data_IF_799332718383
#
_entry.id   IF_799332718383
#
_cell.length_a   1.000
_cell.length_b   1.000
_cell.length_c   1.000
_cell.angle_alpha   90.00
_cell.angle_beta   90.00
_cell.angle_gamma   90.00
#
_symmetry.space_group_name_H-M   'P 1'
#
loop_
_entity.id
_entity.type
_entity.pdbx_description
1 polymer ?
#
# COMPACT_ATOMS: atom_id res chain seq x y z
N UNK A 1 14.37 14.79 30.05
CA UNK A 1 13.63 13.90 30.28
C UNK A 1 11.95 14.80 29.91
N UNK A 2 11.45 14.18 29.24
CA UNK A 2 10.22 14.73 28.49
C UNK A 2 9.31 14.08 29.53
N UNK A 3 8.29 14.99 29.56
CA UNK A 3 6.89 14.78 30.67
C UNK A 3 6.20 13.68 30.63
N UNK A 4 5.59 13.53 31.06
CA UNK A 4 4.38 11.90 30.16
C UNK A 4 3.43 12.50 29.88
N UNK A 5 3.39 14.40 29.78
CA UNK A 5 2.06 14.98 28.95
C UNK A 5 2.72 15.30 27.64
N UNK A 6 3.95 15.52 27.62
CA UNK A 6 4.59 15.67 26.78
C UNK A 6 4.48 14.67 25.43
N UNK A 7 4.50 13.28 25.85
CA UNK A 7 4.70 12.10 25.10
C UNK A 7 3.13 12.12 24.83
N UNK A 8 2.19 12.05 26.00
CA UNK A 8 0.89 12.11 25.06
C UNK A 8 0.06 13.12 23.96
N UNK A 9 0.66 14.15 23.89
CA UNK A 9 0.51 15.28 22.63
C UNK A 9 1.36 14.68 21.27
N UNK A 10 1.95 14.14 21.49
CA UNK A 10 2.29 13.37 20.24
C UNK A 10 1.59 12.48 19.66
N UNK A 11 0.54 11.75 20.54
CA UNK A 11 -0.27 10.97 20.07
C UNK A 11 -1.77 11.00 19.59
N UNK A 12 -2.62 10.41 18.75
CA UNK A 12 -3.68 10.72 18.72
C UNK A 12 -4.97 10.21 20.02
N UNK A 13 -6.02 10.52 20.58
CA UNK A 13 -7.21 9.57 21.17
C UNK A 13 -6.87 8.47 20.95
N UNK A 14 -7.39 8.24 19.88
CA UNK A 14 -7.31 6.44 19.19
C UNK A 14 -6.02 5.53 19.74
N UNK A 15 -4.97 6.50 19.31
CA UNK A 15 -3.83 5.76 20.02
C UNK A 15 -3.72 5.39 21.41
N UNK A 16 -3.90 6.39 21.82
CA UNK A 16 -3.88 6.17 23.54
C UNK A 16 -5.08 5.26 23.81
N UNK A 17 -6.15 5.40 23.77
CA UNK A 17 -7.15 4.27 23.61
C UNK A 17 -7.00 2.94 23.18
N UNK A 18 -5.75 2.59 22.37
CA UNK A 18 -5.82 1.15 21.76
C UNK A 18 -4.57 1.03 23.09
N UNK A 19 -3.59 1.73 23.03
CA UNK A 19 -2.62 1.46 24.20
C UNK A 19 -3.37 1.04 25.33
N UNK A 20 -4.67 1.39 26.18
CA UNK A 20 -5.61 1.28 27.52
C UNK A 20 -5.85 -0.23 26.75
N UNK A 21 -6.82 -0.31 25.70
CA UNK A 21 -7.06 -1.29 25.95
C UNK A 21 -6.32 -2.82 25.29
N UNK A 22 -5.25 -2.42 25.24
CA UNK A 22 -4.11 -3.65 24.57
C UNK A 22 -3.46 -4.08 25.97
N UNK A 23 -2.94 -2.99 26.87
CA UNK A 23 -2.11 -3.07 27.90
C UNK A 23 -2.53 -3.28 29.44
N UNK A 24 -3.80 -2.34 29.08
CA UNK A 24 -4.26 -2.13 30.16
C UNK A 24 -4.30 -0.83 31.14
N UNK A 25 -5.28 -0.49 31.84
CA UNK A 25 -4.95 1.35 32.37
C UNK A 25 -4.31 1.71 33.73
N UNK A 26 -3.28 0.32 33.85
CA UNK A 26 -2.90 0.71 35.08
C UNK A 26 -1.18 0.62 35.12
N UNK A 27 -0.77 0.41 33.55
CA UNK A 27 0.82 0.51 33.13
C UNK A 27 1.54 1.66 32.92
N UNK A 28 2.30 2.18 32.79
CA UNK A 28 2.46 3.41 32.67
C UNK A 28 2.62 3.86 31.18
N UNK A 29 2.02 4.69 30.94
CA UNK A 29 2.24 4.80 29.04
C UNK A 29 3.87 5.21 29.17
N UNK A 30 4.52 4.50 27.89
CA UNK A 30 5.64 4.93 27.14
C UNK A 30 5.82 4.90 25.88
N UNK A 31 6.31 6.08 25.34
CA UNK A 31 6.42 6.25 23.78
C UNK A 31 6.43 5.25 22.91
N UNK A 32 7.61 4.55 23.30
CA UNK A 32 7.37 3.28 22.71
C UNK A 32 6.45 2.58 22.47
N UNK A 33 5.98 2.06 23.41
CA UNK A 33 4.13 1.08 22.84
C UNK A 33 2.98 1.82 22.53
N UNK A 34 3.13 3.32 22.64
CA UNK A 34 2.25 4.06 21.62
C UNK A 34 3.03 4.00 20.25
N UNK A 35 4.51 4.56 19.23
CA UNK A 35 4.73 4.31 18.47
C UNK A 35 4.75 2.67 18.17
N UNK A 36 4.87 1.77 18.74
CA UNK A 36 4.40 0.62 18.30
C UNK A 36 2.80 0.13 17.96
N UNK A 37 1.94 1.28 18.51
CA UNK A 37 0.17 1.02 18.48
C UNK A 37 0.21 1.97 17.11
N UNK A 38 1.05 2.92 17.00
CA UNK A 38 1.08 3.17 15.59
C UNK A 38 1.37 3.28 14.25
N UNK A 39 2.62 2.10 14.67
CA UNK A 39 2.77 1.20 13.31
C UNK A 39 2.13 0.27 13.27
N UNK A 40 1.60 -0.83 14.48
CA UNK A 40 0.86 -1.77 14.15
C UNK A 40 -0.73 -1.69 13.12
N UNK A 41 -1.09 -0.36 13.88
CA UNK A 41 -2.17 -0.29 13.11
C UNK A 41 -2.01 0.48 11.94
N UNK A 42 -0.64 0.76 11.13
CA UNK A 42 -0.60 1.45 10.13
C UNK A 42 -0.07 0.47 8.86
N UNK A 43 0.49 -0.80 9.73
CA UNK A 43 0.65 -2.15 9.00
C UNK A 43 -0.47 -2.69 8.62
N UNK A 44 -1.14 -2.84 9.68
CA UNK A 44 -2.67 -3.85 9.90
C UNK A 44 -3.40 -3.15 8.91
N UNK A 45 -3.47 -1.81 8.40
CA UNK A 45 -4.04 -1.00 7.35
C UNK A 45 -3.37 -1.52 6.13
N UNK A 46 -2.18 -1.58 5.95
CA UNK A 46 -1.34 -1.47 4.64
C UNK A 46 -1.43 -3.09 3.71
N UNK A 47 -1.87 -4.18 4.88
CA UNK A 47 -2.02 -5.80 4.76
C UNK A 47 -3.35 -5.31 3.95
N UNK A 48 -4.30 -4.85 4.78
CA UNK A 48 -5.50 -4.91 4.66
C UNK A 48 -5.52 -4.13 2.74
N UNK A 49 -4.88 -3.48 3.18
CA UNK A 49 -5.01 -2.68 1.24
C UNK A 49 -4.35 -3.01 0.23
N UNK A 50 -3.37 -4.07 0.56
CA UNK A 50 -2.52 -5.23 0.04
C UNK A 50 -3.45 -6.41 -0.80
N UNK A 51 -4.49 -6.66 0.30
CA UNK A 51 -5.00 -7.96 0.02
C UNK A 51 -6.45 -7.37 -0.68
N UNK A 52 -6.90 -6.23 -0.41
CA UNK A 52 -8.12 -5.38 -1.48
C UNK A 52 -7.37 -5.03 -2.83
N UNK A 53 -6.49 -4.61 -3.27
CA UNK A 53 -6.12 -4.65 -4.50
C UNK A 53 -5.48 -5.89 -5.10
N UNK A 54 -4.97 -7.17 -4.61
CA UNK A 54 -5.16 -8.05 -4.89
C UNK A 54 -5.99 -9.19 -5.17
N UNK A 55 -7.48 -8.91 -4.57
CA UNK A 55 -8.52 -9.15 -4.77
C UNK A 55 -9.02 -8.94 -5.68
N UNK A 56 -9.18 -7.71 -6.01
CA UNK A 56 -9.51 -6.71 -6.95
C UNK A 56 -8.74 -7.06 -8.43
N UNK A 57 -7.70 -6.99 -8.52
CA UNK A 57 -6.78 -7.64 -9.68
C UNK A 57 -7.16 -8.98 -10.22
N UNK A 58 -6.97 -9.49 -9.03
CA UNK A 58 -7.66 -11.22 -9.21
C UNK A 58 -9.02 -11.35 -10.21
N UNK A 59 -9.87 -10.29 -9.79
CA UNK A 59 -11.39 -10.28 -10.47
C UNK A 59 -11.15 -9.58 -11.92
N UNK A 60 -10.63 -8.43 -11.74
CA UNK A 60 -10.90 -7.28 -12.82
C UNK A 60 -9.60 -7.30 -13.79
N UNK A 61 -8.67 -8.33 -13.81
CA UNK A 61 -7.59 -8.70 -14.73
C UNK A 61 -7.58 -9.24 -16.30
N UNK A 62 -7.34 -8.12 -16.90
CA UNK A 62 -7.95 -8.00 -18.49
C UNK A 62 -7.66 -9.62 -19.10
N UNK A 63 -7.82 -9.68 -20.24
CA UNK A 63 -6.98 -11.28 -20.56
C UNK A 63 -6.03 -10.41 -21.63
N UNK A 64 -4.53 -10.71 -20.73
CA UNK A 64 -3.41 -10.68 -21.21
C UNK A 64 -3.14 -11.58 -22.59
N UNK A 65 -3.60 -12.85 -22.67
CA UNK A 65 -3.22 -13.65 -23.94
C UNK A 65 -3.95 -12.54 -25.01
N UNK A 66 -5.08 -12.40 -25.04
CA UNK A 66 -5.56 -11.60 -26.24
C UNK A 66 -4.79 -10.23 -26.40
N UNK A 67 -4.48 -9.65 -25.64
CA UNK A 67 -3.38 -8.50 -25.85
C UNK A 67 -2.20 -8.93 -26.23
N UNK A 68 -2.03 -9.77 -26.40
CA UNK A 68 -0.43 -10.09 -26.82
C UNK A 68 -0.61 -10.60 -28.69
N UNK A 69 -1.93 -11.61 -28.36
CA UNK A 69 -2.51 -11.49 -29.74
C UNK A 69 -2.65 -10.89 -30.52
N UNK A 70 -3.17 -9.76 -30.45
CA UNK A 70 -3.69 -8.49 -30.98
C UNK A 70 -2.17 -7.62 -31.16
N UNK A 71 -1.29 -7.44 -30.04
CA UNK A 71 0.36 -7.14 -30.24
C UNK A 71 0.65 -7.98 -31.74
N UNK A 72 0.66 -9.19 -31.54
CA UNK A 72 1.55 -10.33 -32.66
C UNK A 72 0.55 -9.65 -34.09
N UNK A 73 -0.40 -9.62 -33.98
CA UNK A 73 -1.51 -9.36 -35.50
C UNK A 73 -0.71 -7.37 -36.02
N UNK A 74 -0.43 -6.62 -34.60
CA UNK A 74 -0.55 -5.38 -34.98
C UNK A 74 1.10 -5.42 -35.31
N UNK A 75 1.99 -6.16 -34.91
CA UNK A 75 3.41 -6.02 -35.88
C UNK A 75 3.28 -6.82 -37.06
N UNK A 76 2.43 -7.55 -37.24
CA UNK A 76 2.69 -8.23 -38.42
C UNK A 76 2.00 -7.36 -39.56
N UNK A 77 0.81 -6.91 -39.47
CA UNK A 77 0.76 -5.82 -40.47
C UNK A 77 1.37 -4.90 -41.06
N UNK A 78 1.60 -4.92 -42.31
CA UNK A 78 2.12 -3.79 -42.98
C UNK A 78 1.14 -2.40 -43.49
N UNK A 79 -0.20 -2.53 -43.18
CA UNK A 79 -1.46 -1.12 -43.23
C UNK A 79 -1.20 -0.34 -41.96
N UNK A 80 -0.90 0.80 -42.19
CA UNK A 80 -0.82 1.86 -41.04
C UNK A 80 -2.46 1.88 -40.50
N UNK A 81 -3.30 1.93 -41.14
CA UNK A 81 -4.70 2.33 -40.75
C UNK A 81 -5.16 0.82 -40.05
N UNK A 82 -4.85 -0.07 -40.09
CA UNK A 82 -5.15 -1.65 -39.34
C UNK A 82 -4.48 -1.42 -37.83
N UNK A 83 -3.06 -0.93 -38.09
CA UNK A 83 -2.16 -1.08 -37.07
C UNK A 83 -2.44 0.39 -36.28
N UNK A 84 -3.25 1.31 -36.89
CA UNK A 84 -3.85 1.77 -35.75
C UNK A 84 -4.94 1.86 -35.02
N UNK A 85 -5.92 0.72 -35.81
CA UNK A 85 -7.01 -0.30 -35.26
C UNK A 85 -6.61 -0.94 -33.68
N UNK A 86 -5.22 -2.04 -34.32
CA UNK A 86 -5.00 -2.65 -33.76
C UNK A 86 -4.21 -1.74 -32.26
N UNK A 87 -3.51 -1.28 -32.26
CA UNK A 87 -3.07 -0.05 -31.05
C UNK A 87 -4.27 0.31 -29.82
N UNK A 88 -5.26 0.75 -30.59
CA UNK A 88 -6.62 1.28 -30.25
C UNK A 88 -7.31 0.44 -29.28
N UNK A 89 -7.02 -0.93 -29.61
CA UNK A 89 -7.93 -2.28 -28.86
C UNK A 89 -6.93 -2.65 -28.21
N UNK A 90 -5.48 -2.50 -28.23
CA UNK A 90 -4.54 -3.04 -27.24
C UNK A 90 -4.37 -1.90 -26.20
N UNK A 91 -4.21 -0.39 -26.06
CA UNK A 91 -4.38 0.89 -25.37
C UNK A 91 -5.07 0.23 -24.12
N UNK A 92 -6.08 -0.28 -24.33
CA UNK A 92 -6.81 -0.34 -23.01
C UNK A 92 -6.44 -1.85 -21.77
N UNK A 93 -6.06 -2.66 -22.51
CA UNK A 93 -4.80 -3.42 -21.39
C UNK A 93 -4.10 -3.02 -20.75
N UNK A 94 -3.08 -1.98 -21.58
CA UNK A 94 -1.75 -1.71 -21.11
C UNK A 94 -2.16 -0.36 -19.93
N UNK A 95 -3.53 0.52 -20.44
CA UNK A 95 -3.75 1.28 -19.26
C UNK A 95 -4.16 0.46 -17.76
N UNK A 96 -4.82 -0.35 -18.09
CA UNK A 96 -5.26 -1.20 -16.71
C UNK A 96 -3.89 -1.77 -16.00
N UNK A 97 -3.30 -2.29 -16.58
CA UNK A 97 -1.58 -2.83 -15.91
C UNK A 97 -1.03 -1.65 -16.08
N UNK A 98 -0.81 -0.47 -15.80
CA UNK A 98 -0.61 0.46 -15.87
C UNK A 98 -1.04 1.02 -14.28
N UNK A 99 -2.54 1.13 -14.13
CA UNK A 99 -2.75 1.50 -13.21
C UNK A 99 -2.73 0.72 -11.69
N UNK A 100 -2.75 -0.54 -12.33
CA UNK A 100 -2.48 -1.27 -11.38
C UNK A 100 -0.60 -1.62 -10.89
N UNK A 101 0.26 -1.28 -11.73
CA UNK A 101 1.91 -0.67 -11.02
C UNK A 101 1.42 0.56 -10.63
N UNK A 102 0.90 1.54 -10.70
CA UNK A 102 0.34 2.47 -9.91
C UNK A 102 0.01 1.95 -8.81
N UNK A 103 -0.88 2.01 -8.49
CA UNK A 103 -1.19 1.30 -7.33
C UNK A 103 -0.48 0.67 -5.91
N UNK A 104 0.41 -0.35 -7.19
CA UNK A 104 1.03 -1.40 -6.01
C UNK A 104 2.33 -0.73 -5.56
N UNK A 105 3.18 0.32 -6.56
CA UNK A 105 4.00 1.41 -6.12
C UNK A 105 3.47 1.85 -5.10
N UNK A 106 2.54 2.91 -4.90
CA UNK A 106 1.79 3.63 -3.77
C UNK A 106 1.84 3.11 -2.41
N UNK A 107 1.71 1.46 -2.84
CA UNK A 107 1.43 0.84 -1.51
C UNK A 107 2.61 0.58 -1.27
N UNK A 108 3.88 -0.37 -1.95
CA UNK A 108 5.09 0.02 -1.80
C UNK A 108 6.14 0.92 -0.93
N UNK A 109 5.53 2.53 -1.53
CA UNK A 109 5.85 3.59 -0.92
C UNK A 109 5.19 3.41 1.04
N UNK A 110 4.29 2.85 1.12
CA UNK A 110 3.56 2.87 2.19
C UNK A 110 4.39 2.12 3.29
N UNK A 111 4.80 0.96 2.13
CA UNK A 111 5.39 -0.25 3.25
C UNK A 111 6.65 0.15 3.71
N UNK A 112 7.87 1.04 3.11
CA UNK A 112 8.87 1.83 3.31
C UNK A 112 8.63 2.82 4.49
N UNK A 113 7.42 3.84 4.40
CA UNK A 113 7.18 4.36 5.34
C UNK A 113 6.91 3.61 6.75
N UNK A 114 6.25 2.45 6.91
CA UNK A 114 6.31 0.95 7.83
C UNK A 114 7.00 0.76 8.29
N UNK A 115 8.41 0.42 7.62
CA UNK A 115 9.57 -0.09 7.34
C UNK A 115 10.55 0.83 8.15
N UNK A 116 10.24 2.12 8.45
CA UNK A 116 10.67 3.06 8.60
C UNK A 116 10.08 3.64 10.62
N UNK A 117 8.99 3.60 10.24
CA UNK A 117 8.28 3.43 11.54
C UNK A 117 8.94 2.83 12.77
N UNK A 118 8.76 1.20 11.86
CA UNK A 118 9.51 0.05 13.09
C UNK A 118 11.06 0.74 13.30
N UNK A 119 11.97 0.71 12.33
CA UNK A 119 13.07 1.44 12.80
C UNK A 119 13.61 2.40 13.88
N UNK A 120 12.65 3.17 13.77
CA UNK A 120 12.38 4.32 14.84
C UNK A 120 12.15 4.01 15.94
N UNK A 121 10.70 2.72 16.54
CA UNK A 121 10.53 2.01 17.47
C UNK A 121 11.99 1.36 18.03
N UNK A 122 13.03 0.54 17.25
CA UNK A 122 14.00 0.42 17.45
C UNK A 122 15.03 0.89 18.33
N UNK A 123 15.24 2.26 17.46
CA UNK A 123 16.30 3.49 17.74
C UNK A 123 15.57 4.49 19.58
N UNK A 124 14.47 4.46 19.63
CA UNK A 124 14.40 4.73 20.93
C UNK A 124 14.12 3.73 22.01
N UNK A 125 14.34 2.31 22.18
CA UNK A 125 14.77 1.12 22.79
C UNK A 125 16.07 0.97 22.92
N UNK A 126 16.60 1.76 21.88
CA UNK A 126 18.33 1.62 22.11
C UNK A 126 19.13 2.81 23.16
#
# INVERSE_FOLDING_TARGET
MTNGLDVLNEFTKEEIIAFVREKGFFLRISRRDLLFIRWKTASEKLMADFDAELARWATDKPDFAKRDALAVQCNATTDIQEKIRLLREIEPYDKALHDHLMRTRKLDARQKAVDRMYRDIEREAA
#
